data_IF_240444860075
#
_entry.id   IF_240444860075
#
_cell.length_a   1.000
_cell.length_b   1.000
_cell.length_c   1.000
_cell.angle_alpha   90.00
_cell.angle_beta   90.00
_cell.angle_gamma   90.00
#
_symmetry.space_group_name_H-M   'P 1'
#
loop_
_entity.id
_entity.type
_entity.pdbx_description
1 polymer ?
#
# COMPACT_ATOMS: atom_id res chain seq x y z
N UNK A 1 9.71 14.32 -38.40
CA UNK A 1 9.61 13.46 -37.61
C UNK A 1 10.15 14.17 -36.33
N UNK A 2 9.00 14.46 -35.76
CA UNK A 2 9.30 15.06 -34.56
C UNK A 2 9.92 14.50 -33.42
N UNK A 3 11.32 14.78 -32.50
CA UNK A 3 11.61 14.06 -32.08
C UNK A 3 10.96 14.53 -30.81
N UNK A 4 10.37 13.70 -29.74
CA UNK A 4 9.98 13.65 -28.60
C UNK A 4 11.56 13.41 -27.77
N UNK A 5 12.03 14.80 -27.43
CA UNK A 5 12.59 14.99 -26.37
C UNK A 5 12.38 14.21 -25.17
N UNK A 6 12.56 13.11 -25.00
CA UNK A 6 12.57 12.49 -23.57
C UNK A 6 13.43 13.10 -22.53
N UNK A 7 12.99 13.51 -21.51
CA UNK A 7 14.07 14.32 -20.90
C UNK A 7 14.92 13.03 -20.25
N UNK A 8 16.21 13.29 -20.27
CA UNK A 8 17.19 12.37 -20.14
C UNK A 8 17.71 12.17 -18.26
N UNK A 9 17.23 11.76 -17.13
CA UNK A 9 17.53 11.35 -16.12
C UNK A 9 18.15 11.21 -15.94
N UNK A 10 19.74 11.74 -15.89
CA UNK A 10 20.81 11.56 -15.36
C UNK A 10 21.08 12.71 -14.48
N UNK A 11 21.10 11.94 -12.88
CA UNK A 11 21.44 12.33 -11.54
C UNK A 11 20.79 13.50 -10.74
N UNK A 12 20.31 13.24 -9.25
CA UNK A 12 19.84 13.88 -8.64
C UNK A 12 18.07 13.61 -8.36
N UNK A 13 17.63 12.32 -7.54
CA UNK A 13 16.53 12.11 -7.48
C UNK A 13 15.73 11.61 -8.41
N UNK A 14 15.89 10.67 -8.94
CA UNK A 14 15.03 10.23 -10.19
C UNK A 14 13.44 10.69 -9.33
N UNK A 15 12.55 11.09 -10.11
CA UNK A 15 10.97 11.01 -9.96
C UNK A 15 10.91 9.52 -9.61
N UNK A 16 10.29 9.18 -8.65
CA UNK A 16 9.99 7.58 -8.27
C UNK A 16 9.20 6.86 -9.43
N UNK A 17 10.21 6.00 -10.10
CA UNK A 17 9.21 5.35 -11.50
C UNK A 17 8.24 4.88 -11.29
N UNK A 18 7.18 4.89 -11.94
CA UNK A 18 5.78 4.28 -11.88
C UNK A 18 5.81 3.17 -11.28
N UNK A 19 6.64 2.36 -11.45
CA UNK A 19 6.44 0.51 -11.14
C UNK A 19 6.81 0.78 -9.18
N UNK A 20 7.68 1.90 -9.25
CA UNK A 20 8.04 2.01 -8.15
C UNK A 20 6.98 2.70 -6.87
N UNK A 21 6.29 3.70 -7.79
CA UNK A 21 4.86 4.28 -7.07
C UNK A 21 3.84 3.60 -6.64
N UNK A 22 3.71 2.29 -8.03
CA UNK A 22 2.40 1.34 -7.93
C UNK A 22 2.90 0.53 -6.69
N UNK A 23 3.98 -0.53 -6.45
CA UNK A 23 4.53 -1.13 -4.72
C UNK A 23 4.62 -0.32 -4.14
N UNK A 24 4.70 0.69 -3.43
CA UNK A 24 4.22 1.43 -2.44
C UNK A 24 2.89 1.99 -2.47
N UNK A 25 2.14 2.28 -3.56
CA UNK A 25 0.37 2.47 -2.95
C UNK A 25 -0.05 1.07 -3.16
N UNK A 26 0.10 -0.05 -3.37
CA UNK A 26 0.15 -1.56 -3.44
C UNK A 26 0.38 -1.85 -1.87
N UNK A 27 1.56 -1.82 -1.41
CA UNK A 27 2.09 -1.96 0.03
C UNK A 27 1.58 -1.13 0.93
N UNK A 28 1.17 -0.16 0.88
CA UNK A 28 0.12 0.77 1.94
C UNK A 28 -1.52 0.38 1.69
N UNK A 29 -1.95 -0.23 0.75
CA UNK A 29 -3.10 -0.72 0.75
C UNK A 29 -3.30 -2.35 1.33
N UNK A 30 -1.99 -2.90 1.09
CA UNK A 30 -2.17 -4.27 1.66
C UNK A 30 -1.60 -4.37 3.15
N UNK A 31 -1.20 -2.99 3.64
CA UNK A 31 -1.07 -3.02 5.46
C UNK A 31 -2.50 -2.16 5.84
N UNK A 32 -3.21 -1.23 4.84
CA UNK A 32 -4.33 -1.07 5.60
C UNK A 32 -5.74 -2.45 5.64
N UNK A 33 -5.65 -3.66 4.47
CA UNK A 33 -6.44 -4.46 5.13
C UNK A 33 -5.77 -5.45 5.58
N UNK A 34 -4.64 -5.41 6.14
CA UNK A 34 -4.17 -6.34 7.12
C UNK A 34 -4.63 -5.84 8.91
N UNK A 35 -4.48 -4.41 8.94
CA UNK A 35 -5.44 -3.93 10.02
C UNK A 35 -6.77 -3.63 9.99
N UNK A 36 -7.40 -3.80 9.35
CA UNK A 36 -8.77 -3.98 9.36
C UNK A 36 -9.18 -5.35 9.52
N UNK A 37 -8.43 -6.43 8.62
CA UNK A 37 -8.67 -7.86 9.43
C UNK A 37 -8.20 -8.07 10.78
N UNK A 38 -6.89 -7.29 11.05
CA UNK A 38 -6.73 -7.50 12.70
C UNK A 38 -8.07 -6.73 13.62
N UNK A 39 -8.80 -5.97 13.08
CA UNK A 39 -9.60 -5.50 13.80
C UNK A 39 -10.80 -5.65 14.19
N UNK A 40 -11.29 -6.58 12.63
CA UNK A 40 -12.36 -7.52 12.67
C UNK A 40 -12.26 -8.79 13.81
N UNK A 41 -10.91 -9.55 13.37
CA UNK A 41 -10.95 -10.53 14.28
C UNK A 41 -10.75 -10.37 16.14
N UNK A 42 -10.72 -9.09 16.33
CA UNK A 42 -10.87 -8.82 17.88
C UNK A 42 -11.77 -8.43 18.19
N UNK A 43 -12.53 -7.61 17.42
CA UNK A 43 -14.26 -7.59 16.76
C UNK A 43 -15.31 -8.99 17.03
N UNK A 44 -14.98 -9.93 16.65
CA UNK A 44 -15.48 -11.07 16.92
C UNK A 44 -14.98 -11.91 17.92
N UNK A 45 -13.69 -12.23 18.00
CA UNK A 45 -13.11 -12.75 19.15
C UNK A 45 -13.74 -11.48 21.42
N UNK A 46 -13.97 -10.81 20.67
CA UNK A 46 -14.72 -10.16 21.88
C UNK A 46 -16.24 -10.47 22.52
N UNK A 47 -16.78 -10.66 21.12
CA UNK A 47 -17.95 -11.24 21.61
C UNK A 47 -18.24 -13.44 21.93
N UNK A 48 -16.97 -13.96 21.18
CA UNK A 48 -17.04 -15.14 21.79
C UNK A 48 -16.66 -15.54 23.11
N UNK A 49 -15.77 -14.17 23.90
CA UNK A 49 -15.78 -14.81 25.25
C UNK A 49 -16.41 -14.08 25.80
N UNK A 50 -17.53 -13.40 25.21
CA UNK A 50 -18.34 -12.61 26.59
C UNK A 50 -19.38 -13.76 26.36
N UNK A 51 -20.12 -14.69 25.67
CA UNK A 51 -20.91 -15.78 26.01
C UNK A 51 -19.99 -17.22 26.72
N UNK A 52 -18.78 -17.35 26.90
CA UNK A 52 -18.22 -18.35 27.78
C UNK A 52 -17.99 -18.08 29.26
N UNK A 53 -18.61 -16.78 29.79
CA UNK A 53 -18.57 -16.65 31.33
C UNK A 53 -19.70 -17.03 31.89
#
# INVERSE_FOLDING_TARGET
MSEESVPQQGGGGQPKGLLQQMEELMAALNADLSALDADLQSAGRGTEATEAG
#
